data_IF_844146591049
#
_entry.id   IF_844146591049
#
_cell.length_a   1.000
_cell.length_b   1.000
_cell.length_c   1.000
_cell.angle_alpha   90.00
_cell.angle_beta   90.00
_cell.angle_gamma   90.00
#
_symmetry.space_group_name_H-M   'P 1'
#
loop_
_entity.id
_entity.type
_entity.pdbx_description
1 polymer ?
#
# COMPACT_ATOMS: atom_id res chain seq x y z
N UNK A 1 17.40 32.36 8.68
CA UNK A 1 16.58 31.79 7.55
C UNK A 1 16.37 30.11 7.31
N UNK A 2 17.97 29.73 7.26
CA UNK A 2 17.69 28.30 7.28
C UNK A 2 17.36 27.21 7.99
N UNK A 3 17.10 27.60 9.10
CA UNK A 3 16.31 26.74 10.02
C UNK A 3 14.87 26.91 9.88
N UNK A 4 14.09 27.94 9.33
CA UNK A 4 12.81 28.42 9.10
C UNK A 4 12.48 27.62 7.94
N UNK A 5 13.06 27.67 6.95
CA UNK A 5 13.07 26.57 5.55
C UNK A 5 12.82 25.52 6.04
N UNK A 6 13.94 24.80 6.75
CA UNK A 6 14.41 23.62 7.12
C UNK A 6 12.92 22.61 7.53
N UNK A 7 12.39 23.47 8.61
CA UNK A 7 10.92 23.24 9.37
C UNK A 7 9.97 23.12 8.45
N UNK A 8 10.08 24.63 8.20
CA UNK A 8 8.57 24.66 6.59
C UNK A 8 8.66 23.19 5.77
N UNK A 9 9.85 22.98 5.21
CA UNK A 9 9.59 22.08 4.29
C UNK A 9 9.27 20.28 5.02
N UNK A 10 9.95 20.55 6.26
CA UNK A 10 9.83 19.30 7.20
C UNK A 10 8.33 19.18 7.03
N UNK A 11 7.49 20.13 7.63
CA UNK A 11 6.17 19.85 8.17
C UNK A 11 5.23 19.84 6.49
N UNK A 12 5.57 20.68 5.60
CA UNK A 12 4.96 20.10 4.62
C UNK A 12 5.22 18.53 3.98
N UNK A 13 6.31 18.01 4.24
CA UNK A 13 6.94 16.68 3.94
C UNK A 13 6.04 15.75 4.99
N UNK A 14 5.65 16.09 6.05
CA UNK A 14 5.11 15.82 6.75
C UNK A 14 3.44 15.23 6.60
N UNK A 15 3.13 16.37 6.12
CA UNK A 15 1.80 16.20 5.59
C UNK A 15 1.84 15.64 3.83
N UNK A 16 2.26 15.30 3.18
CA UNK A 16 2.47 14.69 2.23
C UNK A 16 2.40 12.83 2.66
N UNK A 17 3.54 12.42 3.74
CA UNK A 17 3.88 11.32 3.58
C UNK A 17 2.69 10.99 4.77
N UNK A 18 1.65 11.78 5.65
CA UNK A 18 0.45 11.57 6.03
C UNK A 18 -0.83 11.45 5.13
N UNK A 19 -0.48 11.56 3.86
CA UNK A 19 -1.28 11.57 2.84
C UNK A 19 -1.13 10.23 2.45
N UNK A 20 0.12 9.97 2.01
CA UNK A 20 0.32 8.66 1.23
C UNK A 20 0.17 7.64 2.17
N UNK A 21 0.34 7.74 3.43
CA UNK A 21 0.14 6.25 4.40
C UNK A 21 -1.27 6.73 4.51
N UNK A 22 -2.74 7.70 4.42
CA UNK A 22 -3.83 7.51 5.04
C UNK A 22 -4.16 6.89 3.45
N UNK A 23 -3.77 6.93 2.02
CA UNK A 23 -4.19 6.36 0.91
C UNK A 23 -3.76 4.98 1.04
N UNK A 24 -2.64 4.36 1.67
CA UNK A 24 -1.92 3.08 1.87
C UNK A 24 -3.08 2.36 2.49
N UNK A 25 -3.42 2.97 3.73
CA UNK A 25 -4.21 2.17 5.11
C UNK A 25 -5.79 2.55 4.46
N UNK A 26 -6.37 3.23 3.86
CA UNK A 26 -7.84 3.70 3.61
C UNK A 26 -8.22 3.54 2.52
N UNK A 27 -7.09 3.66 1.08
CA UNK A 27 -7.50 3.39 0.20
C UNK A 27 -7.32 1.85 -0.68
N UNK A 28 -7.20 1.83 -2.06
CA UNK A 28 -6.99 0.80 -3.14
C UNK A 28 -6.20 -0.55 -2.19
N UNK A 29 -5.48 -0.09 -2.22
CA UNK A 29 -4.36 -0.65 -1.96
C UNK A 29 -4.55 -1.78 -0.84
N UNK A 30 -5.46 -1.05 0.43
CA UNK A 30 -5.87 -2.12 1.91
C UNK A 30 -7.21 -2.95 1.52
N UNK A 31 -7.85 -2.06 0.68
CA UNK A 31 -8.94 -2.78 -0.21
C UNK A 31 -8.54 -4.12 -0.90
N UNK A 32 -7.45 -3.98 -1.48
CA UNK A 32 -7.22 -5.68 -2.42
C UNK A 32 -6.42 -6.30 -1.26
N UNK A 33 -5.62 -5.69 -0.17
CA UNK A 33 -4.96 -6.72 0.62
C UNK A 33 -5.82 -7.47 1.39
N UNK A 34 -6.75 -7.10 1.92
CA UNK A 34 -8.28 -7.59 2.38
C UNK A 34 -8.97 -8.75 1.99
N UNK A 35 -9.11 -8.26 0.33
CA UNK A 35 -9.67 -8.69 -0.89
C UNK A 35 -8.87 -10.26 -1.17
N UNK A 36 -7.27 -10.17 -1.14
CA UNK A 36 -6.71 -11.46 -0.80
C UNK A 36 -6.63 -12.10 0.59
N UNK A 37 -7.22 -11.65 1.24
CA UNK A 37 -6.99 -12.16 2.61
C UNK A 37 -8.01 -12.92 2.62
N UNK A 38 -9.24 -12.85 2.19
CA UNK A 38 -11.08 -13.20 2.16
C UNK A 38 -10.51 -14.07 1.64
N UNK A 39 -10.24 -14.19 0.70
CA UNK A 39 -10.08 -15.53 -0.25
C UNK A 39 -11.95 -15.56 -0.83
N UNK A 40 -12.31 -14.24 -1.24
CA UNK A 40 -13.67 -15.20 -1.34
C UNK A 40 -14.09 -15.19 -2.94
N UNK A 41 -15.28 -15.28 -3.85
CA UNK A 41 -15.21 -15.65 -5.09
C UNK A 41 -14.90 -14.59 -5.84
N UNK A 42 -14.55 -13.67 -5.44
CA UNK A 42 -14.11 -12.66 -6.08
C UNK A 42 -13.01 -11.54 -5.61
N UNK A 43 -11.95 -11.63 -6.03
CA UNK A 43 -10.68 -11.32 -5.22
C UNK A 43 -10.42 -9.84 -6.20
N UNK A 44 -10.14 -9.11 -5.71
CA UNK A 44 -9.69 -7.62 -6.44
C UNK A 44 -8.08 -7.35 -5.88
N UNK A 45 -7.20 -8.01 -7.22
CA UNK A 45 -5.83 -7.54 -6.80
C UNK A 45 -4.65 -7.02 -8.17
N UNK A 46 -4.30 -5.72 -7.61
CA UNK A 46 -3.15 -4.95 -8.71
C UNK A 46 -2.12 -4.68 -8.57
N UNK A 47 -1.84 -6.17 -7.84
CA UNK A 47 0.07 -5.71 -7.73
C UNK A 47 0.42 -4.85 -6.30
N UNK A 48 -0.29 -4.60 -5.12
CA UNK A 48 -0.19 -3.57 -4.52
C UNK A 48 0.50 -4.07 -3.39
N UNK A 49 0.88 -5.02 -2.98
CA UNK A 49 1.61 -6.05 -2.04
C UNK A 49 3.45 -5.38 -1.97
N UNK A 50 3.99 -4.84 -3.12
CA UNK A 50 4.95 -3.83 -2.62
C UNK A 50 4.87 -2.27 -1.92
N UNK A 51 3.89 -1.96 -2.69
CA UNK A 51 3.63 -0.66 -1.90
C UNK A 51 3.68 -1.09 -0.47
N UNK A 52 2.53 -2.00 0.05
CA UNK A 52 1.89 -1.92 1.30
C UNK A 52 3.83 -2.85 2.24
N UNK A 53 4.59 -3.31 1.70
CA UNK A 53 5.68 -3.66 1.82
C UNK A 53 6.17 -2.29 2.59
N UNK A 54 6.54 -1.34 1.72
CA UNK A 54 6.57 0.32 2.20
C UNK A 54 6.29 0.83 3.27
N UNK A 55 4.95 0.35 3.70
CA UNK A 55 4.70 1.08 4.74
C UNK A 55 5.07 1.24 6.30
N UNK A 56 6.37 0.24 6.52
CA UNK A 56 7.04 0.78 7.63
C UNK A 56 8.26 1.20 7.68
N UNK A 57 9.15 1.54 6.30
CA UNK A 57 9.38 2.61 5.40
C UNK A 57 8.99 4.18 5.71
N UNK A 58 8.05 3.99 5.50
CA UNK A 58 6.77 5.66 4.96
C UNK A 58 6.46 5.93 6.96
N UNK A 59 6.20 5.02 7.68
CA UNK A 59 6.26 5.53 9.41
C UNK A 59 7.49 5.72 10.45
N UNK A 60 8.59 5.38 9.55
CA UNK A 60 10.03 5.68 10.09
C UNK A 60 10.07 6.87 9.49
N UNK A 61 10.12 7.21 8.23
CA UNK A 61 10.00 8.55 7.87
C UNK A 61 9.50 9.70 8.21
N UNK A 62 8.46 9.58 8.89
CA UNK A 62 7.26 10.28 9.42
C UNK A 62 7.77 10.69 10.49
N UNK A 63 8.48 9.69 11.73
CA UNK A 63 8.97 9.48 12.89
C UNK A 63 10.04 10.58 12.66
N UNK A 64 11.06 10.32 11.75
CA UNK A 64 12.15 11.43 11.73
C UNK A 64 12.08 12.57 11.35
N UNK A 65 10.57 12.54 10.13
CA UNK A 65 10.37 13.82 10.17
C UNK A 65 9.90 14.71 11.23
N UNK A 66 8.90 14.51 11.87
CA UNK A 66 8.50 14.69 13.10
C UNK A 66 9.84 15.32 14.32
N UNK A 67 10.86 14.04 14.42
CA UNK A 67 11.77 14.53 15.22
C UNK A 67 12.80 15.75 14.88
N UNK A 68 12.69 15.85 13.49
CA UNK A 68 13.69 16.76 13.08
C UNK A 68 13.07 18.53 13.43
N UNK A 69 11.43 18.07 13.30
CA UNK A 69 10.54 18.80 13.53
C UNK A 69 10.87 19.69 14.89
N UNK A 70 10.95 19.24 15.59
CA UNK A 70 11.00 19.18 17.12
C UNK A 70 12.77 19.56 17.58
N UNK A 71 13.83 19.02 17.35
CA UNK A 71 14.90 19.04 17.53
C UNK A 71 15.32 20.23 17.23
N UNK A 72 15.84 20.46 18.83
CA UNK A 72 17.15 21.90 18.52
C UNK A 72 18.06 21.73 17.39
N UNK A 73 18.79 20.74 17.40
CA UNK A 73 19.75 20.65 16.77
C UNK A 73 19.61 19.57 15.31
N UNK A 74 19.93 19.67 14.03
CA UNK A 74 19.62 19.00 12.98
C UNK A 74 20.34 17.89 12.74
N UNK A 75 20.85 17.03 13.68
CA UNK A 75 21.02 15.90 14.12
C UNK A 75 20.48 15.19 14.99
N UNK A 76 19.51 14.99 15.16
CA UNK A 76 18.52 13.66 15.96
C UNK A 76 18.34 12.61 15.55
N UNK A 77 19.47 11.86 15.93
CA UNK A 77 19.72 10.39 15.54
C UNK A 77 18.85 9.60 16.23
N UNK A 78 18.35 8.32 15.34
CA UNK A 78 17.81 7.50 16.45
C UNK A 78 18.90 7.05 17.58
N UNK A 79 19.06 6.22 18.61
CA UNK A 79 19.66 5.76 19.04
C UNK A 79 20.20 4.57 18.50
N UNK A 80 21.33 3.70 18.26
CA UNK A 80 22.63 3.46 17.63
C UNK A 80 21.20 1.57 17.90
N UNK A 81 21.20 1.42 19.11
CA UNK A 81 20.30 0.16 19.96
C UNK A 81 19.08 -0.19 18.96
N UNK A 82 18.58 0.87 18.86
CA UNK A 82 17.08 1.22 18.14
C UNK A 82 17.16 0.90 16.17
N UNK A 83 18.13 1.79 16.11
CA UNK A 83 18.22 2.35 14.23
C UNK A 83 18.41 0.50 13.84
N UNK A 84 19.10 -0.27 14.05
CA UNK A 84 19.55 -1.45 13.95
C UNK A 84 18.67 -2.34 13.05
N UNK A 85 17.74 -2.78 14.63
CA UNK A 85 16.01 -3.54 14.52
C UNK A 85 15.36 -2.88 14.01
N UNK A 86 15.69 -1.57 13.98
CA UNK A 86 14.10 -0.72 13.22
C UNK A 86 14.59 -1.21 11.34
N UNK A 87 15.53 -0.65 11.00
CA UNK A 87 15.81 -0.90 9.88
C UNK A 87 16.02 -2.11 9.36
N UNK A 88 16.17 -3.27 10.04
CA UNK A 88 15.94 -4.29 9.56
C UNK A 88 14.76 -5.29 9.15
N UNK A 89 13.84 -4.35 10.19
CA UNK A 89 12.38 -4.48 10.13
C UNK A 89 11.45 -3.90 8.79
N UNK A 90 12.28 -2.33 8.39
CA UNK A 90 12.00 -2.31 7.23
C UNK A 90 12.18 -2.69 6.36
N UNK A 91 13.61 -3.24 5.98
CA UNK A 91 14.13 -4.09 4.81
C UNK A 91 13.44 -4.90 5.18
N UNK A 92 13.01 -6.19 6.00
CA UNK A 92 12.57 -7.90 6.13
C UNK A 92 11.42 -7.20 5.22
N UNK A 93 10.49 -6.54 5.66
CA UNK A 93 8.55 -5.75 5.30
C UNK A 93 9.16 -5.38 3.89
N UNK A 94 10.04 -4.56 3.30
CA UNK A 94 10.10 -4.33 1.83
C UNK A 94 10.57 -5.60 0.69
N UNK A 95 11.40 -6.88 1.40
CA UNK A 95 11.08 -7.84 1.04
C UNK A 95 10.31 -8.33 1.06
N UNK A 96 9.41 -8.70 1.65
CA UNK A 96 8.36 -9.70 1.97
C UNK A 96 7.45 -8.86 0.83
N UNK A 97 6.82 -7.74 1.32
CA UNK A 97 6.35 -7.56 -0.04
C UNK A 97 6.42 -7.40 -1.46
N UNK A 98 7.91 -7.51 -1.79
CA UNK A 98 8.36 -7.67 -2.94
C UNK A 98 8.12 -8.99 -3.76
N UNK A 99 8.40 -10.17 -2.61
CA UNK A 99 8.23 -11.38 -2.80
C UNK A 99 6.67 -11.98 -3.41
N UNK A 100 6.02 -11.09 -2.31
CA UNK A 100 4.43 -11.14 -2.39
C UNK A 100 4.23 -11.07 -3.53
N UNK A 101 4.59 -10.01 -4.31
CA UNK A 101 4.05 -9.23 -5.34
C UNK A 101 4.07 -10.53 -6.61
N UNK A 102 5.03 -10.91 -6.39
CA UNK A 102 4.91 -12.08 -7.34
C UNK A 102 4.42 -13.28 -7.02
N UNK A 103 4.45 -13.78 -5.92
CA UNK A 103 4.06 -15.01 -4.92
C UNK A 103 2.61 -15.19 -5.47
N UNK A 104 1.88 -13.76 -5.48
CA UNK A 104 0.58 -13.49 -5.07
C UNK A 104 -0.27 -14.29 -6.58
N UNK A 105 0.15 -13.37 -7.72
CA UNK A 105 -0.41 -13.92 -9.16
C UNK A 105 -0.36 -15.46 -8.98
N UNK A 106 0.53 -16.08 -8.80
CA UNK A 106 0.87 -17.62 -9.20
C UNK A 106 0.37 -18.39 -8.32
N UNK A 107 -0.60 -18.08 -6.83
CA UNK A 107 -0.74 -18.60 -5.65
C UNK A 107 -2.73 -18.52 -6.45
N UNK A 108 -3.05 -17.34 -6.68
CA UNK A 108 -4.45 -17.39 -7.21
C UNK A 108 -4.86 -18.22 -8.16
N UNK A 109 -3.47 -18.32 -9.08
CA UNK A 109 -3.59 -19.25 -10.59
C UNK A 109 -3.43 -20.73 -10.38
N UNK A 110 -2.54 -20.96 -9.06
CA UNK A 110 -2.91 -22.43 -8.61
C UNK A 110 -4.15 -22.88 -8.10
N UNK A 111 -4.77 -22.06 -7.30
CA UNK A 111 -6.35 -21.86 -6.91
C UNK A 111 -7.74 -21.67 -7.66
N UNK A 112 -7.70 -21.71 -8.89
CA UNK A 112 -8.12 -21.66 -10.03
C UNK A 112 -8.72 -20.65 -10.29
N UNK A 113 -7.96 -19.05 -9.91
CA UNK A 113 -8.87 -17.85 -9.89
C UNK A 113 -8.45 -17.35 -11.43
N UNK A 114 -9.59 -16.86 -12.10
CA UNK A 114 -9.21 -16.74 -13.30
C UNK A 114 -9.25 -15.07 -13.29
N UNK A 115 -8.73 -14.22 -14.07
CA UNK A 115 -8.62 -12.63 -14.74
C UNK A 115 -9.48 -12.53 -15.51
N UNK A 116 -10.67 -11.26 -15.22
CA UNK A 116 -11.83 -10.64 -16.02
C UNK A 116 -11.24 -10.55 -16.93
N UNK A 117 -11.38 -11.05 -18.23
CA UNK A 117 -10.89 -10.08 -19.53
C UNK A 117 -11.58 -8.87 -20.63
N UNK A 118 -11.94 -8.19 -18.95
CA UNK A 118 -12.77 -7.21 -19.97
C UNK A 118 -11.82 -5.59 -19.38
N UNK A 119 -11.93 -4.98 -20.32
CA UNK A 119 -10.59 -4.21 -20.21
C UNK A 119 -10.81 -2.98 -18.61
N UNK A 120 -11.52 -2.43 -18.34
CA UNK A 120 -11.77 -2.23 -16.83
C UNK A 120 -11.99 -3.36 -15.56
N UNK A 121 -11.75 -4.27 -15.73
CA UNK A 121 -11.93 -5.32 -14.68
C UNK A 121 -10.85 -6.47 -14.32
N UNK A 122 -9.69 -6.28 -15.25
CA UNK A 122 -8.68 -7.03 -15.07
C UNK A 122 -7.71 -7.37 -13.97
N UNK A 123 -8.37 -6.41 -12.68
CA UNK A 123 -7.49 -6.12 -11.60
C UNK A 123 -8.18 -7.43 -10.82
N UNK A 124 -9.44 -7.58 -11.04
CA UNK A 124 -10.36 -8.76 -10.32
C UNK A 124 -10.37 -10.35 -11.07
N UNK A 125 -9.99 -11.16 -10.29
CA UNK A 125 -9.90 -12.30 -10.14
C UNK A 125 -11.16 -13.20 -9.52
N UNK A 126 -11.62 -13.83 -10.26
CA UNK A 126 -13.01 -15.01 -10.09
C UNK A 126 -13.03 -16.21 -10.63
N UNK A 127 -13.20 -17.11 -8.67
CA UNK A 127 -13.18 -18.70 -9.46
C UNK A 127 -14.31 -19.05 -10.61
N UNK A 128 -15.28 -18.79 -10.68
CA UNK A 128 -16.35 -18.58 -11.82
C UNK A 128 -16.65 -17.34 -12.57
N UNK A 129 -16.03 -17.82 -14.27
CA UNK A 129 -16.02 -16.45 -15.27
C UNK A 129 -17.47 -15.71 -15.25
N UNK A 130 -18.53 -16.44 -15.27
CA UNK A 130 -20.02 -16.01 -14.89
C UNK A 130 -20.30 -14.43 -13.71
N UNK A 131 -19.20 -14.70 -12.44
CA UNK A 131 -19.58 -13.50 -11.60
C UNK A 131 -18.43 -12.47 -12.33
N UNK A 132 -17.91 -12.46 -13.26
CA UNK A 132 -17.56 -11.46 -13.64
C UNK A 132 -18.37 -10.81 -14.85
N UNK A 133 -19.58 -11.27 -15.03
CA UNK A 133 -20.65 -10.66 -15.60
C UNK A 133 -21.66 -10.00 -14.97
N UNK A 134 -21.72 -10.54 -13.84
CA UNK A 134 -22.54 -9.67 -12.62
C UNK A 134 -21.76 -8.48 -12.08
N UNK A 135 -20.53 -8.55 -11.82
CA UNK A 135 -19.62 -7.13 -12.28
C UNK A 135 -19.86 -6.31 -12.97
N UNK A 136 -19.82 -6.55 -14.14
CA UNK A 136 -20.14 -5.58 -15.27
C UNK A 136 -21.61 -5.20 -15.34
N UNK A 137 -22.39 -5.51 -15.00
CA UNK A 137 -23.82 -5.85 -15.09
C UNK A 137 -24.18 -4.77 -13.58
N UNK A 138 -23.54 -4.26 -12.49
CA UNK A 138 -23.65 -3.94 -11.51
C UNK A 138 -22.98 -2.52 -11.70
N UNK A 139 -21.56 -2.75 -12.32
CA UNK A 139 -21.19 -1.09 -12.50
C UNK A 139 -21.67 -0.70 -13.83
N UNK A 140 -22.36 -1.23 -14.78
CA UNK A 140 -23.31 -0.64 -15.43
C UNK A 140 -24.45 -0.37 -15.15
N UNK A 141 -24.82 -0.05 -14.03
CA UNK A 141 -26.42 0.23 -13.53
C UNK A 141 -25.65 1.34 -12.48
N UNK A 142 -24.59 1.73 -11.90
CA UNK A 142 -23.74 2.75 -11.47
C UNK A 142 -23.37 3.63 -12.22
N UNK A 143 -23.14 3.38 -13.34
CA UNK A 143 -22.80 4.23 -14.41
C UNK A 143 -24.11 5.11 -15.76
N UNK A 144 -25.30 4.09 -15.07
CA UNK A 144 -26.11 4.66 -15.79
C UNK A 144 -27.20 5.59 -14.76
N UNK A 145 -26.77 5.59 -13.45
CA UNK A 145 -27.31 6.56 -12.54
C UNK A 145 -27.08 7.78 -12.28
N UNK A 146 -26.13 8.64 -13.34
CA UNK A 146 -25.40 9.51 -13.38
C UNK A 146 -25.76 10.70 -14.81
#
# INVERSE_FOLDING_TARGET
>A
MKKIKLRLTAFFLIISLLGILHFLLFGRIMTDFLSLIRMGDVISYNKTCIVLGGAPALILALILCIMALFSKDVHSSIPESIETPVSFIVVISFIIGFIANFIVPFLLLALSYHSCPQDNLHDYHVIDIKLCETLVDNRSFFNRSF
#
